data_IF_953610116405
#
_entry.id   IF_953610116405
#
_cell.length_a   1.000
_cell.length_b   1.000
_cell.length_c   1.000
_cell.angle_alpha   90.00
_cell.angle_beta   90.00
_cell.angle_gamma   90.00
#
_symmetry.space_group_name_H-M   'P 1'
#
loop_
_entity.id
_entity.type
_entity.pdbx_description
1 polymer ?
#
# COMPACT_ATOMS: atom_id res chain seq x y z
N UNK A 1 22.34 15.65 -3.53
CA UNK A 1 21.70 14.69 -3.98
C UNK A 1 19.90 14.63 -3.03
N UNK A 2 18.90 14.95 -3.84
CA UNK A 2 17.85 14.89 -3.53
C UNK A 2 17.15 13.76 -2.90
N UNK A 3 16.71 13.92 -1.66
CA UNK A 3 15.99 12.77 -0.77
C UNK A 3 14.88 12.21 -1.33
N UNK A 4 15.35 10.75 -1.31
CA UNK A 4 14.37 9.87 -2.01
C UNK A 4 12.63 10.63 -1.27
N UNK A 5 11.41 10.21 -2.50
CA UNK A 5 10.19 10.62 -1.98
C UNK A 5 9.68 9.54 -1.70
N UNK A 6 8.47 9.41 -0.44
CA UNK A 6 7.84 8.24 0.05
C UNK A 6 6.86 8.73 -0.20
N UNK A 7 5.70 8.13 -0.91
CA UNK A 7 4.31 8.33 -1.07
C UNK A 7 3.85 6.96 -0.80
N UNK A 8 2.86 6.74 0.24
CA UNK A 8 2.05 5.91 0.97
C UNK A 8 0.11 6.20 0.15
N UNK A 9 -0.39 5.92 -0.19
CA UNK A 9 -1.54 5.78 -0.44
C UNK A 9 -2.52 4.81 0.54
N UNK A 10 -3.60 5.13 0.90
CA UNK A 10 -4.28 4.65 1.86
C UNK A 10 -6.03 4.59 0.64
N UNK A 11 -6.88 3.83 1.39
CA UNK A 11 -8.04 3.57 0.60
C UNK A 11 -8.23 2.38 0.67
N UNK A 12 -9.76 2.51 1.18
CA UNK A 12 -10.88 0.96 0.36
C UNK A 12 -10.81 0.58 -0.65
N UNK A 13 -11.13 -0.73 -0.99
CA UNK A 13 -10.84 -1.59 -2.04
C UNK A 13 -11.99 -0.54 -3.13
N UNK A 14 -11.63 -0.64 -4.20
CA UNK A 14 -12.20 0.20 -5.40
C UNK A 14 -12.06 1.73 -5.48
N UNK A 15 -11.35 2.71 -4.09
CA UNK A 15 -11.48 4.14 -3.95
C UNK A 15 -10.23 4.65 -5.29
N UNK A 16 -9.57 3.93 -5.79
CA UNK A 16 -8.78 4.15 -7.01
C UNK A 16 -7.31 4.06 -6.80
N UNK A 17 -6.83 3.75 -5.35
CA UNK A 17 -5.54 3.25 -5.40
C UNK A 17 -4.31 3.01 -6.18
N UNK A 18 -4.62 1.87 -6.99
CA UNK A 18 -3.91 1.33 -8.33
C UNK A 18 -3.80 2.06 -9.20
N UNK A 19 -5.13 3.13 -9.74
CA UNK A 19 -4.66 4.24 -10.57
C UNK A 19 -4.00 4.94 -10.23
N UNK A 20 -3.78 5.17 -9.10
CA UNK A 20 -2.78 6.68 -8.33
C UNK A 20 -1.56 5.91 -8.80
N UNK A 21 -1.25 4.94 -7.68
CA UNK A 21 -0.36 4.32 -8.16
C UNK A 21 0.74 4.27 -9.04
N UNK A 22 -0.04 3.82 -10.04
CA UNK A 22 -0.11 3.47 -11.64
C UNK A 22 0.31 4.84 -12.51
N UNK A 23 0.29 5.79 -12.00
CA UNK A 23 0.13 7.71 -12.23
C UNK A 23 1.56 7.94 -11.75
N UNK A 24 1.80 7.47 -10.72
CA UNK A 24 3.21 7.82 -10.87
C UNK A 24 4.11 6.99 -10.45
N UNK A 25 4.39 5.31 -10.90
CA UNK A 25 5.02 4.72 -12.08
C UNK A 25 5.55 5.30 -13.09
N UNK A 26 4.45 5.89 -13.37
CA UNK A 26 4.75 6.50 -15.02
C UNK A 26 5.52 7.60 -14.62
N UNK A 27 5.67 8.56 -13.83
CA UNK A 27 6.26 9.69 -13.20
C UNK A 27 7.89 9.46 -12.77
N UNK A 28 8.26 7.85 -12.93
CA UNK A 28 9.07 7.62 -12.38
C UNK A 28 9.36 7.41 -10.95
N UNK A 29 8.49 6.63 -9.77
CA UNK A 29 8.21 6.04 -8.95
C UNK A 29 8.27 4.53 -8.87
N UNK A 30 9.40 3.74 -8.09
CA UNK A 30 9.15 2.78 -8.20
C UNK A 30 7.65 1.83 -7.15
N UNK A 31 7.01 0.98 -7.18
CA UNK A 31 6.04 0.15 -6.73
C UNK A 31 6.80 -0.45 -5.37
N UNK A 32 6.74 -0.82 -4.30
CA UNK A 32 7.11 -1.29 -3.14
C UNK A 32 6.05 -1.12 -2.35
N UNK A 33 5.16 -2.43 -2.01
CA UNK A 33 3.83 -2.34 -1.14
C UNK A 33 4.48 -3.17 0.36
N UNK A 34 3.65 -2.57 1.65
CA UNK A 34 4.11 -2.98 2.80
C UNK A 34 3.73 -4.60 2.65
N UNK A 35 3.41 -5.37 2.01
CA UNK A 35 2.82 -6.75 1.73
C UNK A 35 4.11 -7.33 1.28
N UNK A 36 4.86 -6.70 0.29
CA UNK A 36 5.52 -7.39 -0.35
C UNK A 36 6.94 -8.18 0.37
N UNK A 37 7.71 -7.54 1.44
CA UNK A 37 8.11 -9.03 2.26
C UNK A 37 7.61 -10.23 3.00
N UNK A 38 6.50 -10.11 2.77
CA UNK A 38 4.88 -11.28 3.54
C UNK A 38 5.29 -11.62 2.06
N UNK A 39 5.06 -11.05 1.07
CA UNK A 39 4.94 -11.72 -0.50
C UNK A 39 5.73 -12.58 -1.01
N UNK A 40 6.61 -12.27 -0.81
CA UNK A 40 8.39 -12.49 -1.10
C UNK A 40 8.52 -13.98 -0.25
N UNK A 41 8.18 -13.86 1.21
CA UNK A 41 8.36 -15.01 1.86
C UNK A 41 7.64 -16.41 1.44
N UNK A 42 6.47 -15.93 1.01
CA UNK A 42 5.36 -16.79 0.28
C UNK A 42 5.83 -17.15 -1.18
N UNK A 43 6.46 -16.46 -2.27
CA UNK A 43 6.92 -17.09 -3.26
C UNK A 43 7.87 -18.38 -2.84
N UNK A 44 8.86 -18.35 -1.66
CA UNK A 44 9.70 -18.90 -1.66
C UNK A 44 8.82 -20.32 -1.32
N UNK A 45 8.00 -20.70 -0.98
CA UNK A 45 6.78 -22.06 -1.02
C UNK A 45 5.97 -22.47 -2.12
N UNK A 46 6.45 -21.71 -3.40
CA UNK A 46 6.26 -22.16 -4.51
C UNK A 46 4.81 -20.88 -4.92
N UNK A 47 4.18 -20.02 -4.47
CA UNK A 47 2.84 -19.02 -4.57
C UNK A 47 3.67 -18.46 -5.58
N UNK A 48 3.04 -18.10 -7.17
CA UNK A 48 3.29 -16.91 -8.19
C UNK A 48 2.13 -15.58 -7.63
N UNK A 49 2.00 -14.80 -9.01
CA UNK A 49 1.24 -13.50 -8.55
C UNK A 49 -0.47 -14.07 -9.08
N UNK A 50 -0.12 -14.92 -9.85
CA UNK A 50 -1.60 -15.51 -9.45
C UNK A 50 -2.49 -15.99 -8.05
N UNK A 51 -1.78 -16.30 -6.98
CA UNK A 51 -2.10 -16.56 -5.82
C UNK A 51 -1.75 -15.75 -4.76
N UNK A 52 -1.11 -14.81 -5.16
CA UNK A 52 -0.97 -13.79 -4.67
C UNK A 52 -1.39 -12.20 -4.75
N UNK A 53 -1.59 -11.86 -6.14
CA UNK A 53 -2.82 -11.18 -6.09
C UNK A 53 -3.72 -11.02 -7.44
N UNK A 54 -3.65 -12.69 -7.65
CA UNK A 54 -4.21 -12.77 -8.64
C UNK A 54 -6.08 -13.65 -8.21
N UNK A 55 -6.19 -14.42 -9.22
CA UNK A 55 -7.23 -15.22 -9.36
C UNK A 55 -7.66 -16.69 -8.38
N UNK A 56 -6.22 -16.91 -8.23
CA UNK A 56 -6.32 -18.48 -7.25
C UNK A 56 -6.13 -18.17 -5.54
N UNK A 57 -6.07 -16.58 -5.51
CA UNK A 57 -6.10 -15.80 -3.90
C UNK A 57 -6.73 -16.14 -2.82
N UNK A 58 -7.87 -16.64 -3.23
CA UNK A 58 -8.54 -17.44 -2.06
C UNK A 58 -9.22 -18.81 -2.46
N UNK A 59 -8.33 -19.31 -3.48
CA UNK A 59 -8.72 -21.08 -3.71
C UNK A 59 -7.68 -21.42 -3.05
N UNK A 60 -7.94 -22.78 -1.98
CA UNK A 60 -7.30 -23.86 -1.57
C UNK A 60 -6.33 -23.93 -2.33
N UNK A 61 -5.51 -24.63 -2.32
CA UNK A 61 -3.63 -24.85 -3.33
C UNK A 61 -3.20 -26.09 -2.57
N UNK A 62 -2.51 -26.91 -3.03
CA UNK A 62 -1.94 -28.02 -2.67
C UNK A 62 -0.27 -27.84 -1.73
N UNK A 63 -0.03 -26.50 -2.04
CA UNK A 63 1.24 -25.61 -1.57
C UNK A 63 1.01 -25.58 -0.40
N UNK A 64 -0.15 -24.85 -0.11
CA UNK A 64 -0.06 -24.83 1.37
C UNK A 64 -1.24 -25.77 2.28
N UNK A 65 -1.38 -26.71 2.11
CA UNK A 65 -1.76 -27.91 2.63
C UNK A 65 -3.61 -27.58 2.36
N UNK A 66 -3.59 -27.09 1.35
CA UNK A 66 -5.68 -26.91 1.29
C UNK A 66 -5.75 -25.89 1.69
N UNK A 67 -5.02 -24.75 2.09
CA UNK A 67 -5.30 -23.81 2.17
C UNK A 67 -5.48 -22.42 1.29
N UNK A 68 -6.06 -21.32 1.14
CA UNK A 68 -5.80 -20.33 0.47
C UNK A 68 -4.86 -19.24 0.81
N UNK A 69 -4.19 -18.78 0.00
CA UNK A 69 -3.22 -18.05 -0.08
C UNK A 69 -3.48 -16.49 0.50
N UNK A 70 -4.87 -16.35 0.53
CA UNK A 70 -5.54 -15.22 1.64
C UNK A 70 -5.19 -15.70 3.24
N UNK A 71 -5.66 -16.80 3.23
CA UNK A 71 -5.33 -17.13 4.55
C UNK A 71 -4.09 -16.96 4.96
N UNK A 72 -3.34 -17.77 4.67
CA UNK A 72 -1.70 -17.56 4.52
C UNK A 72 -1.20 -16.47 5.00
N UNK A 73 -1.65 -15.21 4.29
CA UNK A 73 -1.17 -13.92 4.12
C UNK A 73 -1.63 -13.49 5.33
N UNK A 74 -2.86 -13.96 5.85
CA UNK A 74 -3.34 -13.20 6.85
C UNK A 74 -3.02 -13.58 8.39
N UNK A 75 -2.60 -15.18 7.96
CA UNK A 75 -2.16 -15.52 9.61
C UNK A 75 -0.66 -15.29 9.85
N UNK A 76 0.56 -15.21 8.61
CA UNK A 76 1.79 -14.88 8.28
C UNK A 76 1.82 -13.57 8.52
N UNK A 77 1.14 -12.69 8.00
CA UNK A 77 0.96 -11.26 8.29
C UNK A 77 0.55 -10.30 9.66
N UNK A 78 -0.57 -10.70 10.27
CA UNK A 78 -1.18 -10.60 11.57
C UNK A 78 -0.74 -11.44 12.83
N UNK A 79 -1.13 -12.42 12.47
CA UNK A 79 -1.03 -13.80 13.94
C UNK A 79 0.58 -13.99 14.05
N UNK A 80 1.36 -14.38 13.57
CA UNK A 80 3.15 -14.39 13.14
C UNK A 80 3.66 -13.32 13.71
N UNK A 81 3.11 -12.16 12.42
CA UNK A 81 4.66 -11.20 12.15
C UNK A 81 4.70 -9.82 13.76
N UNK A 82 3.11 -9.62 13.33
CA UNK A 82 2.78 -8.33 14.15
C UNK A 82 2.62 -9.08 15.42
N UNK A 83 1.80 -9.80 15.84
CA UNK A 83 1.22 -10.88 17.06
C UNK A 83 2.25 -11.19 17.70
N UNK A 84 3.31 -12.18 17.24
CA UNK A 84 4.07 -13.31 18.03
C UNK A 84 5.15 -12.33 17.61
N UNK A 85 5.98 -11.93 16.57
CA UNK A 85 7.13 -11.39 16.28
C UNK A 85 7.30 -9.70 16.97
N UNK A 86 6.29 -9.33 16.30
CA UNK A 86 6.24 -7.33 16.70
C UNK A 86 5.83 -6.85 16.02
N UNK A 87 4.64 -6.13 16.59
CA UNK A 87 3.66 -4.87 15.77
C UNK A 87 4.44 -4.12 14.39
N UNK A 88 6.12 -4.35 14.72
CA UNK A 88 6.48 -3.13 13.64
C UNK A 88 7.66 -4.31 12.62
N UNK A 89 6.87 -5.45 12.85
CA UNK A 89 8.00 -6.67 12.27
C UNK A 89 7.96 -6.38 10.51
N UNK A 90 6.92 -6.16 10.04
CA UNK A 90 6.42 -5.74 8.99
C UNK A 90 7.14 -4.84 8.29
N UNK A 91 6.85 -3.42 8.71
CA UNK A 91 7.03 -2.05 8.51
C UNK A 91 9.12 -2.26 8.63
N UNK A 92 9.60 -2.66 9.32
CA UNK A 92 11.11 -2.98 9.23
C UNK A 92 11.26 -3.82 8.02
N UNK A 93 11.06 -4.86 8.02
CA UNK A 93 11.12 -6.07 6.73
C UNK A 93 11.06 -5.04 5.58
N UNK A 94 9.98 -3.73 5.43
CA UNK A 94 9.39 -2.90 4.28
C UNK A 94 10.36 -2.39 3.99
N UNK A 95 11.01 -1.52 5.11
CA UNK A 95 12.00 -0.33 5.19
C UNK A 95 13.09 -0.75 4.41
N UNK A 96 13.91 -2.08 5.31
CA UNK A 96 15.19 -2.85 4.64
C UNK A 96 15.03 -3.15 3.18
N UNK A 97 13.67 -2.96 2.42
CA UNK A 97 14.07 -3.76 1.08
C UNK A 97 13.70 -2.29 0.23
N UNK A 98 13.42 -1.30 0.26
CA UNK A 98 12.90 -0.28 -0.22
C UNK A 98 13.54 -0.01 -1.19
N UNK A 99 13.72 -0.38 -2.35
CA UNK A 99 13.98 0.49 -4.06
C UNK A 99 14.90 1.06 -3.45
N UNK A 100 15.77 2.14 -4.55
CA UNK A 100 16.79 3.31 -4.67
C UNK A 100 15.73 4.33 -5.53
N UNK A 101 15.55 5.48 -5.08
CA UNK A 101 14.85 6.29 -5.70
C UNK A 101 13.30 6.89 -5.24
N UNK A 102 12.50 7.65 -6.12
CA UNK A 102 11.06 7.39 -5.37
C UNK A 102 10.60 6.60 -5.41
N UNK A 103 9.72 6.18 -4.60
CA UNK A 103 8.78 5.04 -3.69
C UNK A 103 6.97 5.32 -3.82
N UNK A 104 6.21 4.54 -4.51
CA UNK A 104 4.77 4.41 -4.14
C UNK A 104 4.18 3.32 -3.52
N UNK A 105 3.93 3.16 -2.05
CA UNK A 105 3.45 1.78 -1.63
C UNK A 105 1.76 2.65 -1.64
N UNK A 106 1.15 1.37 -2.59
CA UNK A 106 -0.44 1.59 -2.70
C UNK A 106 -1.22 0.86 -1.44
N UNK A 107 -0.75 -0.02 -0.47
CA UNK A 107 -1.79 -0.45 1.08
C UNK A 107 -1.16 -0.31 1.77
N UNK A 108 -0.89 0.85 2.42
CA UNK A 108 -0.98 1.59 3.46
C UNK A 108 -2.44 1.40 4.29
N UNK A 109 -2.07 0.57 5.37
CA UNK A 109 -3.14 0.29 6.64
C UNK A 109 -3.18 0.38 7.97
N UNK A 110 -2.28 0.40 8.27
CA UNK A 110 -2.17 0.67 9.76
C UNK A 110 -1.27 1.75 10.16
N UNK A 111 -1.24 2.62 11.43
CA UNK A 111 -0.72 3.62 11.53
C UNK A 111 0.99 3.48 11.75
N UNK A 112 1.43 2.28 12.47
CA UNK A 112 2.59 2.46 12.42
C UNK A 112 3.49 2.06 10.68
N UNK A 113 2.55 1.69 10.00
CA UNK A 113 3.26 1.88 8.23
C UNK A 113 3.35 3.79 7.86
N UNK A 114 2.32 4.21 8.68
CA UNK A 114 1.88 5.87 8.25
C UNK A 114 3.65 6.14 9.02
N UNK A 115 3.26 5.98 10.13
CA UNK A 115 4.70 6.52 10.93
C UNK A 115 6.00 6.18 10.29
N UNK A 116 6.36 4.73 9.85
CA UNK A 116 7.11 4.92 9.35
C UNK A 116 7.41 5.58 8.44
N UNK A 117 6.87 6.20 7.74
CA UNK A 117 6.53 6.43 6.05
C UNK A 117 7.26 8.11 6.56
N UNK A 118 6.74 8.45 7.60
CA UNK A 118 6.43 10.23 8.04
C UNK A 118 7.80 9.77 8.56
N UNK A 119 8.41 9.36 9.34
CA UNK A 119 9.90 9.10 9.82
C UNK A 119 10.89 9.20 8.95
N UNK A 120 10.48 8.85 7.61
CA UNK A 120 11.55 8.69 6.19
C UNK A 120 11.36 10.11 5.49
N UNK A 121 10.53 10.94 5.79
CA UNK A 121 10.16 12.21 4.99
C UNK A 121 9.29 12.07 4.07
N UNK A 122 8.52 10.71 3.72
CA UNK A 122 7.41 10.79 3.12
C UNK A 122 6.04 11.45 3.52
N UNK A 123 5.20 10.79 2.58
CA UNK A 123 3.85 11.43 2.93
C UNK A 123 2.90 10.62 2.35
N UNK A 124 1.36 10.38 3.09
CA UNK A 124 0.58 9.74 2.98
C UNK A 124 -0.74 10.34 2.72
N UNK A 125 -1.25 9.55 1.53
CA UNK A 125 -2.22 10.68 0.72
C UNK A 125 -3.84 9.09 0.73
N UNK A 126 -4.60 9.91 1.21
CA UNK A 126 -6.17 9.11 1.59
C UNK A 126 -7.23 9.01 0.34
N UNK A 127 -7.06 7.97 -0.37
CA UNK A 127 -8.30 8.05 -1.43
C UNK A 127 -9.52 7.23 -1.35
N UNK A 128 -10.73 8.31 -1.20
CA UNK A 128 -12.07 7.97 -0.59
C UNK A 128 -12.98 7.83 -1.86
N UNK A 129 -13.46 6.94 -1.92
CA UNK A 129 -15.25 6.54 -2.52
C UNK A 129 -15.86 6.07 -1.93
N UNK A 130 -16.99 6.69 -2.35
CA UNK A 130 -18.11 6.36 -1.42
C UNK A 130 -18.79 4.97 -2.54
N UNK A 131 -18.88 3.71 -2.06
CA UNK A 131 -19.12 2.45 -2.92
C UNK A 131 -20.42 1.83 -1.88
N UNK A 132 -21.08 2.80 -0.68
CA UNK A 132 -21.76 1.92 0.25
C UNK A 132 -21.24 0.63 0.41
N UNK A 133 -20.35 0.15 0.56
CA UNK A 133 -20.01 -0.88 0.62
C UNK A 133 -18.95 -1.00 2.11
N UNK A 134 -19.83 -1.42 3.48
CA UNK A 134 -18.94 -1.89 4.79
C UNK A 134 -18.24 -2.93 4.80
N UNK A 135 -16.80 -3.20 4.90
CA UNK A 135 -15.78 -4.36 4.96
C UNK A 135 -15.82 -4.53 6.63
N UNK A 136 -15.84 -5.51 7.04
CA UNK A 136 -15.29 -5.78 8.57
C UNK A 136 -14.07 -6.40 9.23
N UNK A 137 -13.26 -6.22 8.24
CA UNK A 137 -11.45 -6.63 8.60
C UNK A 137 -11.05 -5.49 9.14
N UNK A 138 -10.53 -5.80 10.53
CA UNK A 138 -10.03 -4.41 11.08
C UNK A 138 -8.70 -3.70 10.53
N UNK A 139 -8.10 -4.41 9.05
CA UNK A 139 -7.48 -3.92 8.57
C UNK A 139 -7.49 -2.63 7.74
N UNK A 140 -8.81 -2.48 7.53
CA UNK A 140 -9.80 -1.62 6.49
C UNK A 140 -10.69 -0.62 7.43
N UNK A 141 -10.38 -0.35 8.83
CA UNK A 141 -10.89 0.73 9.41
C UNK A 141 -9.97 1.71 9.47
N UNK A 142 -8.62 1.94 8.81
CA UNK A 142 -8.02 3.28 8.27
C UNK A 142 -7.96 4.05 9.68
N UNK A 143 -8.13 3.84 10.82
CA UNK A 143 -8.21 4.58 11.60
C UNK A 143 -7.39 5.61 11.76
N UNK A 144 -6.43 6.53 11.16
CA UNK A 144 -5.40 7.03 11.58
C UNK A 144 -5.40 8.74 10.84
N UNK A 145 -4.44 9.28 11.04
CA UNK A 145 -4.41 10.31 10.13
C UNK A 145 -3.25 10.35 8.50
N UNK A 146 -3.43 11.24 8.12
CA UNK A 146 -3.36 11.12 6.77
C UNK A 146 -2.67 12.75 6.69
N UNK A 147 -1.67 12.98 5.61
CA UNK A 147 -1.12 14.42 5.05
C UNK A 147 -2.52 15.15 3.98
N UNK A 148 -2.63 14.20 3.15
CA UNK A 148 -3.85 14.01 2.51
C UNK A 148 -4.88 13.83 2.13
N UNK A 149 -6.04 13.97 2.11
CA UNK A 149 -7.50 13.17 1.67
C UNK A 149 -7.87 13.63 0.45
N UNK A 150 -8.23 12.85 -0.71
CA UNK A 150 -8.54 13.22 -2.02
C UNK A 150 -9.80 11.88 -2.22
N UNK A 151 -10.93 13.13 -2.54
CA UNK A 151 -12.10 12.61 -2.41
C UNK A 151 -12.64 12.32 -3.99
N UNK A 152 -12.92 10.73 -4.49
CA UNK A 152 -12.56 10.54 -5.74
C UNK A 152 -14.09 9.84 -6.09
N UNK A 153 -15.14 10.75 -6.15
CA UNK A 153 -16.08 10.75 -6.92
C UNK A 153 -16.83 10.94 -8.25
N UNK A 154 -15.59 11.15 -9.01
CA UNK A 154 -15.76 11.45 -10.42
C UNK A 154 -15.08 10.00 -11.55
N UNK A 155 -14.58 10.50 -12.29
CA UNK A 155 -13.90 10.06 -13.08
C UNK A 155 -12.27 9.62 -12.73
N UNK A 156 -11.72 8.36 -12.94
CA UNK A 156 -10.28 8.22 -12.78
C UNK A 156 -9.61 9.32 -13.54
N UNK A 157 -10.07 10.02 -14.35
CA UNK A 157 -8.57 11.43 -14.91
C UNK A 157 -8.90 12.53 -13.72
N UNK A 158 -10.12 12.79 -13.09
CA UNK A 158 -10.31 13.73 -12.42
C UNK A 158 -9.66 13.42 -11.06
N UNK A 159 -9.30 12.07 -10.51
CA UNK A 159 -8.26 11.68 -9.70
C UNK A 159 -6.79 11.69 -9.60
N UNK A 160 -6.30 11.20 -11.41
CA UNK A 160 -5.14 11.73 -11.69
C UNK A 160 -4.88 13.40 -11.95
N UNK A 161 -5.69 14.11 -12.57
CA UNK A 161 -5.72 15.63 -12.10
C UNK A 161 -5.32 16.36 -10.94
N UNK A 162 -6.13 15.41 -9.83
CA UNK A 162 -6.15 16.28 -8.38
C UNK A 162 -4.57 15.87 -8.09
N UNK A 163 -4.01 14.48 -8.81
CA UNK A 163 -2.48 14.00 -7.94
C UNK A 163 -1.82 14.86 -8.27
N UNK A 164 -2.08 14.99 -9.68
CA UNK A 164 -0.75 16.48 -10.25
C UNK A 164 -1.21 17.73 -9.52
N UNK A 165 -1.96 18.41 -9.44
CA UNK A 165 -2.17 19.60 -8.43
C UNK A 165 -1.29 19.58 -7.14
N UNK A 166 -1.58 18.46 -6.24
CA UNK A 166 -1.06 18.10 -5.51
C UNK A 166 0.66 18.28 -5.31
N UNK A 167 1.39 17.13 -6.70
CA UNK A 167 2.50 17.55 -6.79
C UNK A 167 3.21 18.34 -7.54
N UNK A 168 2.43 19.23 -8.13
CA UNK A 168 3.09 20.46 -9.15
C UNK A 168 3.20 21.61 -8.09
N UNK A 169 3.30 20.97 -6.69
CA UNK A 169 3.14 22.20 -5.10
C UNK A 169 2.14 23.33 -5.14
N UNK A 170 0.75 22.97 -6.32
CA UNK A 170 -0.43 23.77 -5.90
C UNK A 170 -1.23 23.68 -4.76
N UNK A 171 -1.38 22.52 -4.21
CA UNK A 171 -1.90 22.20 -3.08
C UNK A 171 -0.96 22.46 -1.59
N UNK A 172 0.69 21.60 -2.11
CA UNK A 172 1.73 21.32 -0.79
C UNK A 172 2.92 21.47 -1.43
N UNK A 173 3.44 22.67 -1.29
CA UNK A 173 4.72 23.20 -2.01
C UNK A 173 6.22 22.11 -1.40
N UNK A 174 6.06 21.27 -0.23
CA UNK A 174 6.65 20.24 0.14
C UNK A 174 6.65 19.50 -0.55
N UNK A 175 6.02 19.05 -1.50
CA UNK A 175 5.49 18.08 -2.02
C UNK A 175 5.99 18.18 -3.94
N UNK A 176 6.86 18.95 -4.02
CA UNK A 176 6.74 19.29 -5.66
C UNK A 176 8.04 18.57 -6.28
N UNK A 177 8.07 17.63 -6.95
CA UNK A 177 9.19 17.49 -7.37
C UNK A 177 9.94 17.86 -8.30
N UNK A 178 11.04 18.48 -7.96
CA UNK A 178 12.52 19.08 -8.35
C UNK A 178 12.91 18.38 -9.13
#
# INVERSE_FOLDING_TARGET
>A
MTTPLIIGIAGKIGSGKSAAANHLIKQGFALHKMAAPLKNMLRCLGLDDRHLEGDLKELPTHLLCDRSPRYAMQTIGTGWGRDTMAPDFWVNAWKNTLPAGNVVCDDVRFPNEVEMIHAMGGKVIRIVRDHGQTSSHVSEAQDFEVDITIYNQQTVDDLLANLDRIFSGDILPAIALT
#
